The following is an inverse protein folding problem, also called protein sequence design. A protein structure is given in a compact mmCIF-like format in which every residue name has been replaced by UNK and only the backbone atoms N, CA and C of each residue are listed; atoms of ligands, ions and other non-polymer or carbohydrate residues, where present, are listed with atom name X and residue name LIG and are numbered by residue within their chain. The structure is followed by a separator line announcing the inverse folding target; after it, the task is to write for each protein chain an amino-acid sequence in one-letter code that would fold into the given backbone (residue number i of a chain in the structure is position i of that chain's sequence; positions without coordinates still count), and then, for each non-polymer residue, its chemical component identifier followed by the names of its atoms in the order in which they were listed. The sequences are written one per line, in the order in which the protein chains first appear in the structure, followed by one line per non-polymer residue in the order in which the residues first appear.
data_IF_550909766052
#
_entry.id   IF_550909766052
#
_cell.length_a   1.000
_cell.length_b   1.000
_cell.length_c   1.000
_cell.angle_alpha   90.00
_cell.angle_beta   90.00
_cell.angle_gamma   90.00
#
_symmetry.space_group_name_H-M   'P 1'
#
loop_
_entity.id
_entity.type
_entity.pdbx_description
1 polymer ?
#
# COMPACT_ATOMS: atom_id res chain seq x y z
N UNK A 1 -4.53 15.81 -16.17
CA UNK A 1 -5.53 14.66 -15.86
C UNK A 1 -6.47 14.41 -17.16
N UNK A 2 -6.47 13.19 -17.24
CA UNK A 2 -7.89 12.59 -18.55
C UNK A 2 -9.42 12.93 -17.84
N UNK A 3 -9.71 12.57 -19.02
CA UNK A 3 -11.29 12.86 -18.81
C UNK A 3 -11.61 11.33 -18.12
N UNK A 4 -11.42 9.96 -18.31
CA UNK A 4 -11.27 8.81 -17.90
C UNK A 4 -10.86 8.89 -16.51
N UNK A 5 -9.81 9.46 -15.40
CA UNK A 5 -9.46 9.83 -14.60
C UNK A 5 -9.80 10.69 -13.50
N UNK A 6 -10.69 11.65 -14.43
CA UNK A 6 -11.52 12.15 -14.00
C UNK A 6 -12.97 12.41 -13.45
N UNK A 7 -13.58 10.80 -14.00
CA UNK A 7 -14.44 10.49 -14.42
C UNK A 7 -14.67 9.01 -13.01
N UNK A 8 -13.31 8.70 -12.79
CA UNK A 8 -13.31 7.69 -11.75
C UNK A 8 -12.95 8.52 -10.73
N UNK A 9 -12.56 9.39 -10.58
CA UNK A 9 -12.29 10.04 -8.81
C UNK A 9 -13.48 10.84 -8.97
N UNK A 10 -13.68 11.12 -9.80
CA UNK A 10 -15.46 11.68 -8.94
C UNK A 10 -16.22 11.13 -8.66
N UNK A 11 -16.61 9.29 -9.03
CA UNK A 11 -16.66 8.45 -8.96
C UNK A 11 -16.62 8.19 -7.49
N UNK A 12 -15.01 7.90 -7.03
CA UNK A 12 -14.81 7.11 -6.32
C UNK A 12 -15.14 8.59 -4.91
N UNK A 13 -15.05 9.48 -5.00
CA UNK A 13 -15.59 10.38 -4.15
C UNK A 13 -17.03 10.82 -3.48
N UNK A 14 -17.98 10.62 -4.66
CA UNK A 14 -19.15 11.09 -4.55
C UNK A 14 -20.11 9.82 -5.61
N UNK A 15 -19.81 8.76 -5.74
CA UNK A 15 -20.36 7.78 -5.78
C UNK A 15 -20.83 6.50 -4.72
N UNK A 16 -21.91 5.37 -5.22
CA UNK A 16 -22.33 4.58 -4.16
C UNK A 16 -20.97 3.56 -4.22
N UNK A 17 -20.80 2.67 -3.06
CA UNK A 17 -19.64 2.25 -2.78
C UNK A 17 -20.06 0.89 -3.31
N UNK A 18 -19.58 0.92 -4.21
CA UNK A 18 -19.42 -0.53 -5.02
C UNK A 18 -18.30 -1.50 -4.93
N UNK A 19 -17.80 -1.61 -4.13
CA UNK A 19 -16.69 -2.55 -3.49
C UNK A 19 -16.98 -3.33 -3.40
N UNK A 20 -17.27 -4.55 -3.65
CA UNK A 20 -17.34 -5.78 -2.45
C UNK A 20 -17.03 -5.74 -1.73
N UNK A 21 -17.29 -6.11 -0.34
CA UNK A 21 -16.82 -6.28 1.42
C UNK A 21 -16.79 -7.45 1.09
N UNK A 22 -15.27 -8.35 1.51
CA UNK A 22 -15.57 -9.42 2.01
C UNK A 22 -14.76 -9.43 3.24
N UNK A 23 -15.18 -10.51 4.33
CA UNK A 23 -14.25 -10.43 5.81
C UNK A 23 -13.86 -11.70 5.57
N UNK A 24 -12.52 -12.30 6.58
CA UNK A 24 -12.23 -13.18 7.00
C UNK A 24 -13.27 -13.85 8.00
N UNK A 25 -13.61 -15.09 7.73
CA UNK A 25 -13.99 -15.93 8.48
C UNK A 25 -13.67 -16.67 9.61
N UNK A 26 -13.61 -16.31 11.17
CA UNK A 26 -13.27 -16.90 12.14
C UNK A 26 -14.16 -18.10 13.06
N UNK A 27 -14.04 -19.06 12.76
CA UNK A 27 -14.96 -19.55 13.16
C UNK A 27 -15.28 -20.69 14.92
N UNK A 28 -13.97 -19.93 15.27
CA UNK A 28 -13.25 -20.63 16.78
C UNK A 28 -12.23 -19.88 17.19
N UNK A 29 -12.26 -19.69 18.31
CA UNK A 29 -10.92 -18.90 19.26
C UNK A 29 -9.34 -19.00 19.03
N UNK A 30 -9.44 -20.63 18.81
CA UNK A 30 -8.03 -21.39 18.41
C UNK A 30 -7.50 -20.89 16.78
N UNK A 31 -8.72 -20.16 15.93
CA UNK A 31 -8.11 -20.02 15.15
C UNK A 31 -6.99 -18.61 15.28
N UNK A 32 -7.10 -17.61 16.13
CA UNK A 32 -6.59 -16.67 16.30
C UNK A 32 -5.47 -16.79 17.35
N UNK A 33 -5.04 -18.04 17.50
CA UNK A 33 -3.71 -17.92 18.22
C UNK A 33 -3.11 -18.88 16.92
N UNK A 34 -3.24 -19.40 16.27
CA UNK A 34 -2.51 -20.13 15.35
C UNK A 34 -1.89 -19.68 13.57
N UNK A 35 -0.52 -18.78 13.45
CA UNK A 35 -0.50 -18.57 12.40
C UNK A 35 -1.12 -19.50 11.04
N UNK A 36 -0.84 -20.39 11.14
CA UNK A 36 -1.64 -21.43 9.97
C UNK A 36 -2.82 -21.66 9.57
N UNK A 37 -3.88 -21.56 11.26
CA UNK A 37 -5.23 -21.16 11.01
C UNK A 37 -5.65 -19.75 10.45
N UNK A 38 -5.15 -18.62 11.10
CA UNK A 38 -5.34 -17.33 9.71
C UNK A 38 -4.86 -17.45 8.58
N UNK A 39 -3.73 -17.84 8.45
CA UNK A 39 -2.94 -18.32 7.03
C UNK A 39 -4.53 -19.07 6.13
N UNK A 40 -5.12 -20.38 6.39
CA UNK A 40 -6.13 -20.27 5.97
C UNK A 40 -7.45 -20.08 6.25
N UNK A 41 -7.54 -19.18 6.90
CA UNK A 41 -8.73 -17.95 7.12
C UNK A 41 -8.43 -17.11 5.58
N UNK A 42 -7.50 -16.47 5.75
CA UNK A 42 -7.17 -15.72 4.10
C UNK A 42 -7.31 -16.22 3.21
N UNK A 43 -6.78 -17.52 2.91
CA UNK A 43 -6.92 -18.86 1.62
C UNK A 43 -8.69 -18.68 1.56
N UNK A 44 -9.36 -18.83 2.20
CA UNK A 44 -10.92 -19.15 2.17
C UNK A 44 -11.29 -17.44 1.77
N UNK A 45 -10.84 -16.75 2.24
CA UNK A 45 -11.42 -15.27 1.60
C UNK A 45 -10.67 -14.95 0.31
N UNK A 46 -9.62 -15.09 -0.23
CA UNK A 46 -9.31 -15.02 -1.05
C UNK A 46 -9.76 -16.21 -2.31
N UNK A 47 -10.09 -17.28 -1.88
CA UNK A 47 -11.18 -18.41 -2.32
C UNK A 47 -12.57 -17.46 -3.08
N UNK A 48 -13.23 -17.05 -2.03
CA UNK A 48 -14.30 -16.44 -2.09
C UNK A 48 -14.68 -14.97 -2.35
N UNK A 49 -13.83 -14.27 -2.55
CA UNK A 49 -13.42 -12.70 -2.53
C UNK A 49 -14.11 -12.58 -3.95
N UNK A 50 -15.19 -11.42 -4.23
CA UNK A 50 -15.91 -11.64 -5.63
C UNK A 50 -14.68 -10.51 -6.21
N UNK A 51 -14.65 -10.92 -7.82
CA UNK A 51 -13.77 -9.99 -8.61
C UNK A 51 -14.61 -9.55 -9.68
N UNK A 52 -14.48 -8.19 -9.87
CA UNK A 52 -15.33 -7.58 -10.82
C UNK A 52 -14.32 -6.48 -11.43
N UNK A 53 -13.94 -6.74 -13.00
CA UNK A 53 -13.83 -5.70 -14.17
C UNK A 53 -14.80 -4.68 -13.90
N UNK A 54 -14.37 -3.21 -14.05
CA UNK A 54 -15.01 -2.41 -14.52
C UNK A 54 -14.21 -1.49 -15.51
N UNK A 55 -15.22 -1.01 -16.72
CA UNK A 55 -14.93 -0.67 -17.88
C UNK A 55 -13.82 0.41 -17.72
N UNK A 56 -12.77 0.20 -18.88
CA UNK A 56 -11.53 1.13 -18.54
C UNK A 56 -10.50 1.31 -17.84
N UNK A 57 -10.42 0.47 -16.59
CA UNK A 57 -9.92 0.20 -15.61
C UNK A 57 -8.35 -0.06 -16.32
N UNK A 58 -7.37 0.10 -16.16
CA UNK A 58 -6.04 -0.21 -16.25
C UNK A 58 -5.15 -0.58 -14.81
N UNK A 59 -5.47 -0.59 -13.78
CA UNK A 59 -5.56 -1.30 -12.53
C UNK A 59 -6.39 -2.33 -12.24
N UNK A 60 -6.22 -3.59 -12.22
CA UNK A 60 -7.09 -4.60 -12.10
C UNK A 60 -6.99 -5.05 -10.35
N UNK A 61 -7.89 -6.04 -9.66
CA UNK A 61 -8.01 -6.59 -8.87
C UNK A 61 -8.48 -5.64 -7.35
N UNK A 62 -9.75 -5.35 -7.31
CA UNK A 62 -10.15 -4.61 -6.42
C UNK A 62 -10.67 -5.28 -5.17
N UNK A 63 -9.90 -5.74 -3.70
CA UNK A 63 -10.86 -6.22 -2.81
C UNK A 63 -10.90 -5.04 -2.01
N UNK A 64 -12.26 -4.74 -1.24
CA UNK A 64 -12.04 -4.34 0.17
C UNK A 64 -11.89 -5.03 1.24
N UNK A 65 -11.21 -5.05 1.73
CA UNK A 65 -11.25 -6.40 3.01
C UNK A 65 -11.70 -5.08 4.22
N UNK A 66 -12.92 -6.45 4.59
CA UNK A 66 -13.76 -5.10 5.72
C UNK A 66 -13.28 -5.81 7.71
N UNK A 67 -12.31 -6.47 7.18
CA UNK A 67 -12.02 -7.22 8.89
C UNK A 67 -12.50 -8.41 8.86
N UNK A 68 -12.48 -9.47 10.54
CA UNK A 68 -12.74 -10.38 10.23
C UNK A 68 -14.17 -10.36 10.79
N UNK A 69 -15.06 -11.49 10.28
CA UNK A 69 -16.47 -11.77 10.87
C UNK A 69 -16.00 -12.59 11.82
N UNK A 70 -16.49 -12.66 13.43
CA UNK A 70 -16.31 -13.57 14.42
C UNK A 70 -17.52 -14.16 14.58
N UNK A 71 -18.47 -15.27 14.95
CA UNK A 71 -19.33 -15.78 15.51
C UNK A 71 -19.75 -14.52 16.45
N UNK A 72 -20.93 -14.33 16.40
CA UNK A 72 -21.88 -13.71 17.05
C UNK A 72 -21.85 -13.59 18.40
N UNK A 73 -21.45 -14.90 19.17
CA UNK A 73 -20.73 -15.00 20.53
C UNK A 73 -19.75 -14.88 20.88
N UNK A 74 -18.73 -14.62 19.86
CA UNK A 74 -17.31 -14.60 20.30
C UNK A 74 -17.25 -13.57 21.30
N UNK A 75 -17.51 -12.59 21.34
CA UNK A 75 -17.06 -11.69 22.60
C UNK A 75 -18.23 -12.13 24.08
N UNK A 76 -19.12 -12.75 23.82
CA UNK A 76 -19.81 -13.43 25.06
C UNK A 76 -18.77 -14.29 25.47
N UNK A 77 -18.04 -15.15 24.56
CA UNK A 77 -17.33 -16.41 25.20
C UNK A 77 -16.19 -15.40 25.31
N UNK A 78 -15.52 -15.11 25.13
CA UNK A 78 -14.74 -14.10 25.71
C UNK A 78 -14.76 -13.50 27.05
N UNK A 79 -15.88 -13.63 27.45
CA UNK A 79 -16.13 -12.88 28.81
C UNK A 79 -16.60 -11.27 28.68
N UNK A 80 -16.71 -10.91 27.84
CA UNK A 80 -16.90 -9.65 27.02
C UNK A 80 -18.32 -9.49 26.68
N UNK A 81 -19.49 -8.93 27.61
CA UNK A 81 -20.92 -8.68 27.07
C UNK A 81 -20.83 -7.36 26.48
N UNK A 82 -20.00 -6.46 26.37
CA UNK A 82 -19.77 -5.98 25.58
C UNK A 82 -18.36 -4.80 24.94
N UNK A 83 -17.86 -5.35 24.46
CA UNK A 83 -16.03 -4.61 24.31
C UNK A 83 -15.98 -3.47 24.58
N UNK A 84 -16.94 -2.59 24.23
CA UNK A 84 -16.84 -1.01 25.27
C UNK A 84 -17.03 -0.65 26.48
N UNK A 85 -18.39 -2.13 27.15
CA UNK A 85 -18.87 -1.86 28.76
C UNK A 85 -16.99 -2.34 29.12
N UNK A 86 -16.01 -3.48 28.42
CA UNK A 86 -15.12 -3.85 29.23
C UNK A 86 -14.48 -3.19 29.28
N UNK A 87 -13.81 -2.28 27.74
CA UNK A 87 -12.72 -1.39 27.70
C UNK A 87 -12.66 -0.15 28.71
N UNK A 88 -13.86 0.54 28.97
CA UNK A 88 -14.49 1.38 29.53
C UNK A 88 -14.06 1.05 31.28
N UNK A 89 -14.56 -0.39 31.44
CA UNK A 89 -14.27 -0.91 32.75
C UNK A 89 -12.57 -0.76 33.49
N UNK A 90 -11.73 -1.40 32.30
CA UNK A 90 -10.75 -2.48 32.69
C UNK A 90 -9.75 -1.88 32.16
N UNK A 91 -9.68 -1.05 31.22
CA UNK A 91 -8.43 -0.73 30.12
C UNK A 91 -8.23 1.15 30.19
N UNK A 92 -9.20 1.65 30.26
CA UNK A 92 -8.79 3.04 30.88
C UNK A 92 -7.51 3.74 30.73
N UNK A 93 -7.00 3.02 32.09
CA UNK A 93 -5.74 2.97 32.60
C UNK A 93 -4.48 2.54 32.62
N UNK A 94 -4.21 1.07 31.79
CA UNK A 94 -3.78 -0.13 31.31
C UNK A 94 -3.07 -0.39 29.83
N UNK A 95 -1.98 -0.09 29.71
CA UNK A 95 -1.45 -0.42 28.23
C UNK A 95 -2.59 -1.91 27.71
N UNK A 96 -3.54 -1.06 26.82
CA UNK A 96 -4.24 -2.08 26.10
C UNK A 96 -3.22 -3.42 25.94
N UNK A 97 -3.68 -4.35 25.70
CA UNK A 97 -3.86 -5.62 24.52
C UNK A 97 -4.16 -4.76 23.41
N UNK A 98 -3.91 -4.08 22.45
CA UNK A 98 -4.45 -3.53 20.71
C UNK A 98 -4.98 -4.63 20.48
N UNK A 99 -6.01 -5.39 20.12
CA UNK A 99 -6.80 -5.76 19.42
C UNK A 99 -7.05 -4.69 18.03
N UNK A 100 -5.98 -4.29 17.63
CA UNK A 100 -6.43 -3.25 16.08
C UNK A 100 -7.00 -3.91 15.20
N UNK A 101 -7.76 -3.83 15.05
CA UNK A 101 -8.60 -4.50 13.88
C UNK A 101 -8.24 -3.90 12.34
N UNK A 102 -6.74 -4.50 11.93
CA UNK A 102 -6.72 -4.18 10.50
C UNK A 102 -5.88 -2.49 10.07
N UNK A 103 -5.32 -2.03 11.41
CA UNK A 103 -4.73 -0.86 11.58
C UNK A 103 -3.30 -1.22 11.48
N UNK A 104 -2.58 -1.49 10.91
CA UNK A 104 -1.14 -1.49 10.68
C UNK A 104 -0.46 -0.31 10.05
N UNK A 105 0.16 0.39 10.84
CA UNK A 105 0.98 1.74 9.94
C UNK A 105 1.89 0.71 9.00
N UNK A 106 1.65 0.39 8.23
CA UNK A 106 3.07 -0.80 7.49
C UNK A 106 2.72 -0.51 5.99
N UNK A 107 4.19 -0.42 5.95
CA UNK A 107 4.54 0.10 4.23
C UNK A 107 5.22 -1.54 4.11
N UNK A 108 5.08 -1.92 2.97
CA UNK A 108 6.11 -3.43 2.25
C UNK A 108 6.76 -2.83 1.93
N UNK A 109 7.97 -3.08 2.29
CA UNK A 109 9.61 -3.61 1.11
C UNK A 109 8.99 -4.16 -0.61
N UNK A 110 8.36 -3.04 -1.20
CA UNK A 110 8.03 -2.77 -2.34
C UNK A 110 9.12 -3.19 -3.10
N UNK A 111 10.14 -2.37 -2.92
CA UNK A 111 11.39 -2.64 -3.80
C UNK A 111 12.05 -4.35 -3.75
N UNK A 112 12.54 -5.05 -2.81
CA UNK A 112 12.49 -6.66 -2.90
C UNK A 112 11.10 -7.35 -3.45
N UNK A 113 10.49 -6.82 -3.44
CA UNK A 113 8.80 -7.45 -3.94
C UNK A 113 8.85 -7.61 -5.04
N UNK A 114 9.58 -6.31 -5.87
CA UNK A 114 9.34 -5.83 -7.48
C UNK A 114 10.51 -6.48 -8.05
N UNK A 115 11.51 -6.53 -7.10
CA UNK A 115 12.82 -7.44 -8.17
C UNK A 115 12.90 -8.80 -7.58
N UNK A 116 12.36 -9.63 -6.87
CA UNK A 116 12.12 -10.39 -6.81
C UNK A 116 11.10 -11.58 -6.74
N UNK A 117 9.87 -10.64 -6.68
CA UNK A 117 8.71 -11.45 -6.83
C UNK A 117 8.02 -11.94 -5.70
N UNK A 118 7.24 -12.48 -5.59
CA UNK A 118 6.45 -13.46 -4.25
C UNK A 118 6.97 -14.71 -3.85
N UNK A 119 7.68 -15.24 -5.39
CA UNK A 119 8.63 -16.46 -5.64
C UNK A 119 9.82 -16.06 -4.45
N UNK A 120 10.47 -15.10 -4.68
CA UNK A 120 11.35 -15.01 -4.18
C UNK A 120 11.29 -15.09 -2.62
N UNK A 121 10.76 -14.71 -1.93
CA UNK A 121 9.86 -14.54 -0.76
C UNK A 121 9.98 -15.76 -0.52
N UNK A 122 9.12 -16.87 -1.27
CA UNK A 122 8.74 -17.84 -1.06
C UNK A 122 10.02 -19.39 -0.65
N UNK A 123 10.97 -18.74 -1.74
CA UNK A 123 12.20 -19.78 -2.00
C UNK A 123 12.88 -18.71 -0.61
N UNK A 124 12.92 -18.35 -0.09
CA UNK A 124 13.86 -17.68 1.06
C UNK A 124 13.43 -18.22 2.49
N UNK A 125 11.70 -18.48 2.31
CA UNK A 125 11.30 -19.02 3.40
C UNK A 125 11.45 -21.05 3.42
N UNK A 126 11.60 -21.56 2.29
CA UNK A 126 11.60 -22.47 2.19
C UNK A 126 13.17 -22.75 2.30
N UNK A 127 14.02 -22.32 2.33
CA UNK A 127 15.54 -22.36 2.76
C UNK A 127 16.29 -22.16 3.91
N UNK A 128 15.20 -21.68 4.21
CA UNK A 128 15.28 -21.37 6.38
C UNK A 128 16.16 -22.85 6.52
N UNK A 129 16.51 -23.16 7.43
CA UNK A 129 17.30 -24.42 8.23
C UNK A 129 16.13 -24.59 9.16
N UNK A 130 15.62 -24.31 9.69
CA UNK A 130 14.45 -23.91 10.91
C UNK A 130 13.19 -23.48 10.28
N UNK A 131 12.70 -24.26 10.09
CA UNK A 131 10.75 -24.08 9.81
C UNK A 131 9.75 -24.12 11.06
N UNK A 132 9.03 -22.98 11.47
CA UNK A 132 8.02 -22.81 12.41
C UNK A 132 6.99 -22.69 11.43
N UNK A 133 6.22 -22.93 12.21
CA UNK A 133 4.49 -22.93 12.45
C UNK A 133 4.55 -21.58 11.19
N UNK A 134 4.98 -20.56 11.80
CA UNK A 134 4.92 -19.46 10.91
C UNK A 134 5.20 -18.95 9.33
N UNK A 135 6.56 -19.90 9.47
CA UNK A 135 6.86 -20.04 8.18
C UNK A 135 6.16 -21.11 6.73
N UNK A 136 5.41 -21.96 7.86
CA UNK A 136 4.02 -22.93 6.80
C UNK A 136 3.05 -21.85 6.84
N UNK A 137 2.92 -20.86 7.51
CA UNK A 137 1.90 -19.87 7.39
C UNK A 137 1.95 -18.53 5.85
N UNK A 138 3.02 -18.64 6.23
CA UNK A 138 3.44 -17.27 5.35
C UNK A 138 2.94 -18.22 3.45
N UNK A 139 3.81 -19.51 3.64
CA UNK A 139 3.72 -20.19 2.74
C UNK A 139 2.25 -20.65 1.90
N UNK A 140 1.52 -20.82 3.05
CA UNK A 140 -0.22 -20.43 2.85
C UNK A 140 -0.41 -19.33 2.41
N UNK A 141 -0.06 -17.92 2.52
CA UNK A 141 -0.76 -16.64 1.97
C UNK A 141 0.14 -16.02 0.81
N UNK A 142 1.01 -17.29 0.84
CA UNK A 142 1.54 -17.05 -0.66
C UNK A 142 0.93 -17.40 -1.99
N UNK A 143 0.88 -18.97 -1.75
CA UNK A 143 0.14 -20.05 -2.27
C UNK A 143 -1.46 -19.17 -2.97
N UNK A 144 -2.10 -18.59 -1.49
CA UNK A 144 -3.66 -18.43 -1.84
C UNK A 144 -3.36 -16.34 -2.73
N UNK A 145 -2.36 -15.88 -2.56
CA UNK A 145 -2.34 -14.69 -3.28
C UNK A 145 -1.84 -15.20 -5.02
N UNK A 146 -1.21 -16.23 -4.94
CA UNK A 146 -1.16 -16.79 -6.37
C UNK A 146 -2.80 -17.34 -7.14
N UNK A 147 -3.06 -18.24 -5.94
CA UNK A 147 -4.19 -18.85 -6.43
C UNK A 147 -5.94 -17.51 -7.12
N UNK A 148 -5.58 -16.14 -6.09
CA UNK A 148 -6.24 -14.85 -6.08
C UNK A 148 -5.90 -14.22 -7.86
N UNK A 149 -4.20 -13.96 -7.37
CA UNK A 149 -3.86 -13.50 -8.71
C UNK A 149 -4.69 -13.96 -10.26
N UNK A 150 -4.15 -14.83 -10.36
CA UNK A 150 -4.77 -16.10 -11.45
C UNK A 150 -6.64 -15.70 -11.72
N UNK A 151 -6.86 -16.30 -10.62
CA UNK A 151 -8.63 -16.17 -10.97
C UNK A 151 -8.55 -14.43 -11.10
N UNK A 152 -8.39 -13.70 -10.87
CA UNK A 152 -8.52 -11.89 -11.57
C UNK A 152 -7.59 -12.06 -12.94
N UNK A 153 -6.83 -12.53 -13.25
CA UNK A 153 -6.63 -12.88 -14.77
C UNK A 153 -7.56 -13.40 -15.33
N UNK A 154 -7.96 -14.09 -15.07
CA UNK A 154 -9.17 -14.93 -15.82
C UNK A 154 -10.80 -14.24 -15.67
N UNK A 155 -10.94 -13.31 -14.86
CA UNK A 155 -11.88 -12.47 -14.64
C UNK A 155 -12.01 -11.23 -15.50
N UNK A 156 -10.81 -10.91 -16.53
CA UNK A 156 -9.71 -10.17 -16.82
C UNK A 156 -10.34 -10.14 -18.66
N UNK A 157 -11.09 -8.49 -19.02
CA UNK A 157 -11.13 -9.01 -20.55
C UNK A 157 -9.91 -8.80 -21.36
N UNK A 158 -9.22 -7.60 -20.57
CA UNK A 158 -8.09 -7.18 -21.24
C UNK A 158 -6.71 -8.26 -21.79
N UNK A 159 -6.17 -8.23 -22.90
CA UNK A 159 -5.29 -9.49 -22.87
C UNK A 159 -4.30 -8.88 -22.27
N UNK A 160 -3.77 -7.86 -22.34
CA UNK A 160 -2.71 -7.52 -21.63
C UNK A 160 -2.38 -7.34 -20.19
N UNK A 161 -3.43 -6.90 -19.70
CA UNK A 161 -3.70 -7.03 -18.27
C UNK A 161 -3.88 -8.07 -17.62
N UNK A 162 -4.47 -9.20 -18.37
CA UNK A 162 -4.56 -10.60 -18.11
C UNK A 162 -2.84 -11.02 -18.22
N UNK A 163 -2.23 -10.87 -18.99
CA UNK A 163 -0.91 -11.35 -18.92
C UNK A 163 0.06 -10.92 -17.98
N UNK A 164 -0.23 -9.31 -17.61
CA UNK A 164 0.21 -8.93 -16.45
C UNK A 164 0.10 -9.64 -15.04
N UNK A 165 -1.09 -9.68 -14.74
CA UNK A 165 -2.13 -10.59 -13.51
C UNK A 165 -1.19 -11.93 -13.77
N UNK A 166 -0.79 -12.76 -14.81
CA UNK A 166 -0.11 -13.88 -14.72
C UNK A 166 1.01 -14.43 -14.30
N UNK A 167 1.62 -12.81 -14.16
CA UNK A 167 3.20 -13.02 -13.57
C UNK A 167 3.31 -12.02 -12.42
N UNK A 168 3.10 -11.19 -12.25
CA UNK A 168 3.01 -9.94 -11.16
C UNK A 168 1.90 -10.48 -10.15
N UNK A 169 1.79 -10.47 -8.70
CA UNK A 169 3.21 -10.48 -8.14
C UNK A 169 4.11 -11.35 -7.83
N UNK A 170 3.68 -12.43 -8.47
CA UNK A 170 4.17 -13.85 -8.29
C UNK A 170 5.89 -13.74 -8.74
N UNK A 171 6.15 -13.47 -9.97
CA UNK A 171 7.56 -12.87 -10.68
C UNK A 171 7.86 -11.71 -10.41
N UNK A 172 9.46 -11.33 -10.45
CA UNK A 172 9.72 -10.19 -10.90
C UNK A 172 9.21 -9.12 -12.03
N UNK A 173 8.78 -7.82 -11.48
CA UNK A 173 8.23 -7.06 -12.61
C UNK A 173 9.69 -6.64 -13.69
N UNK A 174 9.15 -6.11 -15.00
CA UNK A 174 10.11 -6.17 -16.41
C UNK A 174 9.95 -4.55 -16.59
N UNK A 175 8.24 -4.50 -16.37
CA UNK A 175 8.34 -2.84 -16.59
C UNK A 175 7.47 -1.94 -15.77
N UNK A 176 7.27 -0.53 -16.04
CA UNK A 176 6.47 0.60 -15.40
C UNK A 176 5.12 0.09 -15.07
N UNK A 177 4.20 -0.59 -15.90
CA UNK A 177 2.95 -1.44 -15.73
C UNK A 177 3.13 -2.32 -14.74
N UNK A 178 3.63 -3.21 -15.24
CA UNK A 178 3.72 -4.51 -14.09
C UNK A 178 4.00 -4.27 -12.46
N UNK A 179 5.29 -2.84 -12.60
CA UNK A 179 5.72 -2.61 -11.39
C UNK A 179 4.18 -1.73 -10.94
N UNK A 180 3.64 -1.26 -11.20
CA UNK A 180 2.51 -0.20 -10.45
C UNK A 180 1.42 -1.24 -10.30
N UNK A 181 1.08 -2.42 -11.44
CA UNK A 181 0.27 -2.94 -11.06
C UNK A 181 0.09 -4.14 -10.12
N UNK A 182 1.70 -4.61 -9.52
CA UNK A 182 1.70 -5.36 -8.90
C UNK A 182 2.03 -4.02 -7.16
N UNK A 183 2.52 -3.38 -6.77
CA UNK A 183 2.02 -2.26 -6.32
C UNK A 183 0.48 -2.36 -5.55
N UNK A 184 -0.23 -2.09 -6.77
CA UNK A 184 -1.69 -2.01 -6.33
C UNK A 184 -2.11 -3.35 -5.77
N UNK A 185 -1.75 -4.58 -6.39
CA UNK A 185 -2.36 -5.91 -5.75
C UNK A 185 -1.98 -5.93 -4.47
N UNK A 186 -0.57 -5.35 -4.29
CA UNK A 186 0.12 -6.32 -2.76
C UNK A 186 -0.61 -4.67 -1.67
N UNK A 187 -0.68 -3.44 -2.20
CA UNK A 187 -1.29 -2.60 -1.18
C UNK A 187 -2.59 -2.23 -0.50
N UNK A 188 -3.56 -2.93 -1.49
CA UNK A 188 -5.00 -3.25 -1.01
C UNK A 188 -4.96 -4.25 -0.07
N UNK A 189 -4.09 -4.91 -0.13
CA UNK A 189 -4.02 -6.40 1.05
C UNK A 189 -3.55 -6.31 2.20
N UNK A 190 -2.82 -5.49 2.14
CA UNK A 190 -2.07 -5.20 4.01
C UNK A 190 -1.69 -4.05 3.97
N UNK A 191 -1.18 -2.93 3.09
CA UNK A 191 -0.66 -2.05 2.98
C UNK A 191 -1.45 -0.36 3.72
N UNK A 192 -0.40 0.53 4.58
CA UNK A 192 -1.51 1.96 4.39
C UNK A 192 -0.47 3.13 4.40
N UNK A 193 0.43 2.59 3.22
CA UNK A 193 1.60 3.75 2.90
C UNK A 193 2.25 2.67 1.56
N UNK A 194 2.23 4.17 0.53
CA UNK A 194 3.02 3.72 -0.34
C UNK A 194 4.46 3.50 -0.43
N UNK A 195 4.86 3.88 0.85
CA UNK A 195 6.58 4.09 1.11
C UNK A 195 7.13 5.24 0.52
N UNK A 196 8.41 4.84 -0.14
CA UNK A 196 9.21 5.71 -1.47
C UNK A 196 9.21 5.44 -2.76
N UNK A 197 7.66 5.81 -3.31
CA UNK A 197 7.47 5.23 -4.64
C UNK A 197 8.19 6.33 -5.41
N UNK A 198 8.51 6.88 -5.25
CA UNK A 198 9.78 7.81 -6.25
C UNK A 198 11.41 6.76 -6.40
N UNK A 199 11.37 6.14 -5.33
CA UNK A 199 12.67 5.35 -5.12
C UNK A 199 12.90 3.88 -6.09
N UNK A 200 11.23 3.12 -5.73
CA UNK A 200 11.44 1.91 -6.48
C UNK A 200 10.95 1.50 -7.49
N UNK A 201 10.10 2.49 -7.55
CA UNK A 201 9.51 2.73 -9.41
C UNK A 201 10.18 3.64 -10.27
N UNK A 202 11.12 3.88 -9.79
CA UNK A 202 11.60 4.42 -10.59
C UNK A 202 12.72 4.01 -11.47
N UNK A 203 13.66 3.11 -11.45
CA UNK A 203 13.98 2.21 -12.35
C UNK A 203 13.11 1.44 -13.32
N UNK A 204 11.84 1.27 -12.95
CA UNK A 204 11.31 0.52 -14.71
C UNK A 204 11.27 2.11 -15.32
N UNK A 205 10.18 3.04 -14.53
CA UNK A 205 9.42 4.38 -14.96
C UNK A 205 10.80 4.92 -16.04
N UNK A 206 11.96 5.16 -15.60
CA UNK A 206 13.52 5.73 -16.30
C UNK A 206 13.44 4.63 -17.43
N UNK A 207 13.35 3.10 -17.51
CA UNK A 207 13.70 2.87 -18.72
C UNK A 207 12.90 2.22 -19.57
N UNK A 208 11.79 2.49 -18.86
CA UNK A 208 10.31 2.70 -20.05
C UNK A 208 10.51 3.94 -20.66
N UNK A 209 10.17 5.34 -20.40
CA UNK A 209 10.77 6.60 -20.67
C UNK A 209 12.12 6.60 -22.05
N UNK A 210 12.77 5.94 -21.45
CA UNK A 210 14.15 6.43 -22.26
C UNK A 210 13.93 5.16 -23.08
N UNK A 211 13.49 3.74 -23.42
CA UNK A 211 13.26 2.87 -24.51
C UNK A 211 12.36 3.47 -25.48
N UNK A 212 10.86 4.49 -24.55
CA UNK A 212 9.73 4.86 -25.76
C UNK A 212 8.71 3.86 -25.56
N UNK A 213 8.57 2.85 -24.98
CA UNK A 213 7.92 1.96 -23.66
C UNK A 213 6.67 2.47 -23.69
N UNK A 214 6.91 3.70 -22.66
CA UNK A 214 5.61 4.62 -22.34
C UNK A 214 6.23 5.76 -22.56
N UNK A 215 5.30 7.03 -22.60
CA UNK A 215 5.36 8.24 -22.69
C UNK A 215 5.34 8.92 -21.28
N UNK A 216 5.31 9.98 -21.00
CA UNK A 216 4.89 10.83 -19.48
C UNK A 216 3.49 10.44 -19.23
N UNK A 217 2.81 10.52 -20.53
CA UNK A 217 1.63 10.63 -20.42
C UNK A 217 0.71 9.81 -19.44
N UNK A 218 1.02 8.80 -20.70
CA UNK A 218 0.71 7.11 -20.45
C UNK A 218 1.13 6.67 -18.50
N UNK A 219 2.43 6.89 -18.14
CA UNK A 219 2.74 7.08 -16.98
C UNK A 219 1.86 7.45 -15.80
N UNK A 220 1.93 9.18 -16.04
CA UNK A 220 0.68 10.15 -15.46
C UNK A 220 -0.71 9.35 -15.28
N UNK A 221 -1.24 8.89 -16.53
CA UNK A 221 -2.48 7.97 -16.60
C UNK A 221 -2.55 7.23 -15.64
N UNK A 222 -1.60 6.42 -15.44
CA UNK A 222 -1.51 5.20 -14.83
C UNK A 222 -1.24 5.20 -12.95
N UNK A 223 -0.10 6.23 -12.79
CA UNK A 223 0.30 7.02 -11.59
C UNK A 223 -1.59 7.48 -10.74
N UNK A 224 -2.10 8.18 -11.69
CA UNK A 224 -3.08 8.88 -11.31
C UNK A 224 -4.23 7.56 -11.34
N UNK A 225 -4.21 6.87 -11.98
CA UNK A 225 -5.53 5.79 -11.46
C UNK A 225 -5.13 5.07 -9.82
N UNK A 226 -3.70 4.98 -9.91
CA UNK A 226 -3.07 4.56 -8.66
C UNK A 226 -3.80 5.14 -7.59
N UNK A 227 -3.46 6.19 -7.86
CA UNK A 227 -3.57 7.16 -6.31
C UNK A 227 -5.39 7.23 -6.49
N UNK A 228 -6.23 7.30 -7.44
CA UNK A 228 -7.66 6.95 -6.86
C UNK A 228 -8.07 5.56 -6.48
N UNK A 229 -7.35 4.73 -6.95
CA UNK A 229 -7.70 3.64 -6.39
C UNK A 229 -7.14 3.44 -4.59
N UNK A 230 -6.21 3.69 -4.68
CA UNK A 230 -5.48 4.47 -3.01
C UNK A 230 -6.77 4.70 -2.53
N UNK A 231 -7.52 5.82 -2.68
CA UNK A 231 -8.50 6.58 -2.12
C UNK A 231 -9.65 5.98 -1.63
N UNK A 232 -9.88 4.63 -2.72
CA UNK A 232 -10.84 4.64 -2.84
C UNK A 232 -10.82 3.14 -1.52
N UNK A 233 -9.68 2.74 -1.16
CA UNK A 233 -9.88 1.93 -0.34
C UNK A 233 -10.14 1.94 1.27
N UNK A 234 -9.85 3.56 1.46
CA UNK A 234 -10.82 4.06 2.53
C UNK A 234 -12.16 4.47 2.53
N UNK A 235 -12.16 3.63 3.97
CA UNK A 235 -13.53 3.19 4.19
C UNK A 235 -14.73 4.35 4.78
N UNK A 236 -15.94 4.03 4.83
CA UNK A 236 -16.85 4.18 5.52
C UNK A 236 -17.39 6.29 5.63
N UNK A 237 -16.55 6.72 5.88
CA UNK A 237 -16.67 8.27 5.87
C UNK A 237 -15.56 9.16 4.16
N UNK A 238 -15.96 9.15 3.32
CA UNK A 238 -15.38 9.17 2.09
C UNK A 238 -15.25 11.50 2.48
N UNK A 239 -15.83 11.77 3.10
CA UNK A 239 -16.49 13.24 3.05
C UNK A 239 -15.16 13.82 4.28
N UNK A 240 -15.04 13.27 5.01
CA UNK A 240 -13.76 13.91 6.03
C UNK A 240 -12.54 14.04 5.30
N UNK A 241 -11.47 14.47 5.40
CA UNK A 241 -10.44 14.87 5.00
C UNK A 241 -9.28 14.15 6.40
N UNK A 242 -9.42 12.92 6.64
CA UNK A 242 -8.41 12.81 7.74
C UNK A 242 -7.29 12.35 7.29
N UNK A 243 -6.47 12.93 8.03
CA UNK A 243 -4.86 12.66 7.45
C UNK A 243 -4.68 11.85 8.31
N UNK A 244 -3.36 10.95 7.68
CA UNK A 244 -2.53 10.22 8.88
C UNK A 244 -3.02 8.32 7.99
N UNK A 245 -3.57 8.75 6.68
CA UNK A 245 -3.49 7.22 6.11
C UNK A 245 -3.11 7.89 4.87
N UNK A 246 -2.81 6.43 4.23
CA UNK A 246 -2.45 6.39 2.89
C UNK A 246 -1.19 7.23 2.04
N UNK A 247 -0.25 7.36 2.86
CA UNK A 247 0.43 7.77 2.52
C UNK A 247 1.03 7.56 1.45
N UNK A 248 2.76 8.26 0.75
CA UNK A 248 3.48 8.10 -0.09
C UNK A 248 4.86 9.01 0.26
N UNK A 249 5.24 8.68 -0.40
CA UNK A 249 7.13 9.27 0.22
C UNK A 249 7.79 9.61 -0.83
N UNK A 250 8.74 10.78 -1.37
CA UNK A 250 9.53 11.67 -2.73
C UNK A 250 10.46 12.19 -1.88
N UNK A 251 11.54 11.84 -2.38
CA UNK A 251 12.88 12.11 -2.25
C UNK A 251 13.45 11.54 -0.86
N UNK A 252 14.73 13.10 -0.38
CA UNK A 252 15.36 12.37 0.63
C UNK A 252 16.55 11.50 0.17
N UNK A 253 17.51 11.42 1.48
CA UNK A 253 18.54 10.89 1.06
C UNK A 253 18.41 9.30 0.46
N UNK A 254 19.84 9.71 -0.40
CA UNK A 254 20.15 8.58 -0.76
C UNK A 254 20.86 7.39 0.01
N UNK A 255 21.53 6.12 -0.19
CA UNK A 255 22.47 6.20 0.42
C UNK A 255 23.75 6.10 0.13
N UNK A 256 24.17 7.04 -0.93
CA UNK A 256 25.71 7.77 -1.37
C UNK A 256 25.28 8.66 -0.48
N UNK A 257 24.15 9.82 0.50
CA UNK A 257 24.46 10.81 0.61
C UNK A 257 24.03 11.98 -0.36
N UNK A 258 23.65 11.32 -1.43
CA UNK A 258 22.70 12.42 -2.45
C UNK A 258 21.41 12.53 -2.40
N UNK A 259 20.44 13.95 -3.08
CA UNK A 259 19.14 13.97 -3.15
C UNK A 259 18.79 13.05 -4.06
N UNK A 260 17.63 12.36 -3.46
CA UNK A 260 17.09 11.49 -4.21
C UNK A 260 15.63 11.60 -4.96
N UNK A 261 15.57 13.33 -5.06
CA UNK A 261 14.61 13.69 -6.04
C UNK A 261 14.59 13.94 -7.41
N UNK A 262 14.09 12.90 -7.84
CA UNK A 262 14.46 12.57 -9.46
C UNK A 262 12.74 12.94 -10.60
N UNK A 263 13.20 12.65 -11.67
CA UNK A 263 11.87 12.99 -12.17
C UNK A 263 10.64 12.43 -12.15
N UNK A 264 10.50 11.19 -11.23
CA UNK A 264 9.75 10.45 -11.17
C UNK A 264 8.84 10.70 -10.16
N UNK A 265 9.57 11.56 -8.77
CA UNK A 265 9.26 11.98 -8.33
C UNK A 265 8.32 13.40 -8.25
N UNK A 266 8.71 14.38 -8.84
CA UNK A 266 7.96 15.13 -9.73
C UNK A 266 6.65 15.11 -10.21
N UNK A 267 6.54 13.87 -11.02
CA UNK A 267 5.18 13.23 -11.93
C UNK A 267 4.22 12.87 -10.61
N UNK A 268 4.60 12.54 -9.70
CA UNK A 268 4.09 11.91 -8.46
C UNK A 268 3.43 12.88 -7.89
N UNK A 269 3.99 14.38 -7.88
CA UNK A 269 3.41 15.53 -7.20
C UNK A 269 2.62 15.91 -7.61
N UNK A 270 2.63 16.19 -9.25
CA UNK A 270 1.98 16.57 -10.31
C UNK A 270 0.61 16.01 -9.96
N UNK A 271 0.80 14.49 -10.35
CA UNK A 271 -0.38 13.70 -9.99
C UNK A 271 -1.43 14.10 -8.94
N UNK A 272 -0.69 14.44 -7.40
CA UNK A 272 -1.33 14.73 -6.26
C UNK A 272 -1.82 15.95 -6.73
N UNK A 273 -1.45 16.69 -7.52
CA UNK A 273 -2.06 18.36 -7.23
C UNK A 273 -3.02 18.60 -8.10
N UNK A 274 -3.44 17.53 -9.54
CA UNK A 274 -3.79 17.69 -10.12
C UNK A 274 -5.68 16.54 -9.37
N UNK A 275 -5.17 15.94 -8.99
CA UNK A 275 -6.59 15.00 -8.43
C UNK A 275 -6.93 15.57 -7.48
N UNK A 276 -8.39 16.09 -7.40
CA UNK A 276 -9.46 16.49 -6.33
C UNK A 276 -9.74 15.42 -5.03
N UNK A 277 -8.96 14.05 -5.33
CA UNK A 277 -8.60 13.61 -4.12
C UNK A 277 -7.92 13.66 -3.11
N UNK A 278 -7.76 13.79 -1.73
CA UNK A 278 -7.46 14.11 -0.89
C UNK A 278 -6.64 12.74 -0.52
N UNK A 279 -6.36 12.08 -0.99
CA UNK A 279 -5.23 11.06 -1.02
C UNK A 279 -4.91 10.11 -1.70
N UNK A 280 -3.50 9.67 -1.98
CA UNK A 280 -2.72 9.62 -0.78
C UNK A 280 -2.16 10.97 -0.71
N UNK A 281 -1.51 11.31 0.81
CA UNK A 281 -0.93 11.93 1.09
C UNK A 281 0.19 12.06 0.60
N UNK A 282 1.16 13.31 0.52
CA UNK A 282 2.30 13.01 0.26
C UNK A 282 3.34 13.40 0.88
N UNK A 283 4.02 12.98 1.40
CA UNK A 283 5.38 13.53 1.81
C UNK A 283 6.44 13.43 1.63
N UNK A 284 7.40 14.92 1.41
CA UNK A 284 8.13 15.42 0.74
C UNK A 284 9.66 15.29 1.26
N UNK A 285 9.95 14.02 1.44
CA UNK A 285 11.55 13.88 2.37
C UNK A 285 12.79 15.10 1.38
N UNK A 286 13.19 16.60 2.35
CA UNK A 286 14.27 17.06 1.41
C UNK A 286 15.24 17.17 2.33
N UNK A 287 16.26 17.38 1.67
CA UNK A 287 17.78 17.76 2.39
C UNK A 287 18.40 19.12 2.16
N UNK A 288 19.57 19.39 2.27
CA UNK A 288 20.36 20.27 2.35
C UNK A 288 20.87 20.73 0.62
N UNK A 289 21.14 19.19 0.36
CA UNK A 289 21.07 19.28 -1.05
C UNK A 289 20.22 19.70 -2.12
N UNK A 290 18.93 19.27 -1.82
CA UNK A 290 17.34 19.55 -2.30
C UNK A 290 17.35 21.21 -2.84
N UNK A 291 17.67 21.35 -4.68
CA UNK A 291 17.76 22.84 -4.83
C UNK A 291 16.66 23.76 -4.76
N UNK A 292 16.77 24.68 -4.86
CA UNK A 292 15.85 25.96 -4.51
C UNK A 292 15.14 26.22 -5.78
N UNK A 293 15.21 25.42 -6.68
CA UNK A 293 14.25 25.60 -8.09
C UNK A 293 13.33 23.87 -7.28
N UNK A 294 13.85 23.10 -6.89
CA UNK A 294 12.71 21.81 -6.59
C UNK A 294 11.89 22.47 -5.52
N UNK A 295 12.53 22.75 -4.75
CA UNK A 295 11.50 24.09 -3.43
C UNK A 295 10.82 24.76 -3.72
N UNK A 296 11.36 25.65 -4.85
CA UNK A 296 9.80 26.31 -4.91
C UNK A 296 8.80 25.47 -5.82
N UNK A 297 8.96 24.49 -6.80
CA UNK A 297 7.97 23.81 -7.48
C UNK A 297 7.30 23.03 -6.37
N UNK A 298 7.78 22.71 -5.04
CA UNK A 298 6.97 21.76 -4.82
C UNK A 298 6.38 22.92 -3.37
N UNK A 299 6.58 23.69 -3.32
CA UNK A 299 5.93 25.06 -2.41
C UNK A 299 5.24 25.57 -3.78
N UNK A 300 5.03 25.75 -4.57
CA UNK A 300 3.71 26.43 -6.11
C UNK A 300 2.82 25.06 -6.00
N UNK A 301 3.13 23.68 -6.30
CA UNK A 301 1.98 22.59 -5.58
C UNK A 301 1.19 22.47 -4.47
N UNK A 302 1.62 22.40 -3.37
CA UNK A 302 1.72 22.61 -2.31
C UNK A 302 0.35 23.72 -1.72
N UNK A 303 0.82 24.87 -2.56
CA UNK A 303 0.06 25.92 -2.59
C UNK A 303 -1.55 25.99 -3.53
N UNK A 304 -1.53 25.05 -4.19
CA UNK A 304 -2.53 24.55 -5.17
C UNK A 304 -3.73 23.51 -4.19
N UNK A 305 -2.99 22.72 -3.71
CA UNK A 305 -2.87 21.01 -3.36
C UNK A 305 -3.37 20.98 -2.05
N UNK A 306 -2.86 21.65 -0.94
CA UNK A 306 -2.84 21.57 0.02
C UNK A 306 -2.16 19.87 1.15
N UNK A 307 -1.86 18.94 0.01
CA UNK A 307 -2.08 17.61 0.83
C UNK A 307 -0.29 17.17 0.36
N UNK A 308 0.48 18.38 0.55
CA UNK A 308 1.90 17.92 0.34
C UNK A 308 2.84 18.26 1.92
N UNK A 309 3.39 17.21 2.73
CA UNK A 309 3.81 17.71 4.36
C UNK A 309 5.68 17.90 3.69
N UNK A 310 5.96 18.54 4.26
CA UNK A 310 7.36 18.96 4.43
C UNK A 310 8.25 18.39 5.40
N UNK A 311 9.28 17.35 4.91
CA UNK A 311 9.78 16.25 6.19
C UNK A 311 11.18 16.60 5.74
N UNK A 312 12.01 17.69 6.62
CA UNK A 312 13.37 17.70 6.43
C UNK A 312 14.26 16.46 7.23
N UNK A 313 14.85 16.02 6.33
CA UNK A 313 16.11 14.88 6.97
C UNK A 313 17.55 15.24 7.60
N UNK A 314 17.48 16.50 7.75
CA UNK A 314 18.47 17.33 8.52
C UNK A 314 18.68 17.05 10.12
N UNK A 315 17.72 17.23 10.73
CA UNK A 315 17.31 16.54 12.05
C UNK A 315 17.16 15.13 12.03
N UNK A 316 16.47 14.72 11.50
CA UNK A 316 15.81 13.48 11.52
C UNK A 316 16.73 12.53 11.66
N UNK A 317 17.96 12.57 10.80
CA UNK A 317 18.82 11.52 10.28
C UNK A 317 20.01 11.20 11.80
N UNK A 318 20.19 12.41 11.94
CA UNK A 318 21.16 12.29 13.34
C UNK A 318 20.00 11.92 14.11
N UNK A 319 19.22 12.48 14.92
CA UNK A 319 18.06 12.01 15.67
C UNK A 319 17.43 10.32 15.63
N UNK A 320 17.63 9.57 14.74
CA UNK A 320 17.56 8.24 14.29
C UNK A 320 18.48 7.84 14.79
N UNK A 321 20.31 8.38 14.21
CA UNK A 321 21.04 7.65 14.85
C UNK A 321 21.37 7.72 16.80
N UNK A 322 21.00 8.88 17.39
CA UNK A 322 20.71 9.00 18.65
C UNK A 322 20.03 8.29 19.26
N UNK A 323 19.17 7.57 18.81
CA UNK A 323 17.91 6.56 19.66
C UNK A 323 18.51 4.92 19.35
N UNK A 324 19.76 5.30 18.48
CA UNK A 324 20.70 3.59 17.90
C UNK A 324 19.73 3.23 16.88
N UNK A 325 19.20 3.74 15.83
CA UNK A 325 18.95 3.09 14.17
C UNK A 325 20.24 3.37 13.65
N UNK A 326 20.54 2.29 12.83
CA UNK A 326 21.86 2.06 12.02
C UNK A 326 21.54 3.08 10.99
N UNK A 327 22.73 3.85 10.76
CA UNK A 327 22.55 5.17 9.47
C UNK A 327 22.56 4.68 7.79
N UNK A 328 22.37 3.00 7.81
CA UNK A 328 22.01 2.63 6.62
C UNK A 328 20.76 2.38 6.15
N UNK A 329 19.90 1.99 7.69
CA UNK A 329 18.96 1.88 7.53
C UNK A 329 18.29 3.05 8.08
N UNK A 330 18.52 4.23 8.35
CA UNK A 330 18.13 5.38 9.17
C UNK A 330 17.64 6.24 7.81
N UNK A 331 18.04 6.43 6.67
CA UNK A 331 18.91 6.92 5.37
C UNK A 331 17.31 6.36 4.43
N UNK A 332 16.79 4.64 4.61
CA UNK A 332 15.80 4.41 3.70
C UNK A 332 14.35 4.44 4.53
N UNK A 333 14.28 5.42 5.79
CA UNK A 333 13.04 5.18 6.41
C UNK A 333 11.78 5.81 5.43
N UNK A 334 10.62 5.45 5.79
CA UNK A 334 9.60 6.17 5.00
C UNK A 334 8.29 6.51 6.17
N UNK A 335 7.85 7.04 5.84
CA UNK A 335 6.37 7.59 6.77
C UNK A 335 5.17 7.36 6.39
N UNK A 336 4.60 6.85 7.93
CA UNK A 336 3.26 6.12 7.58
C UNK A 336 2.17 6.78 8.51
N UNK A 337 1.24 6.73 8.53
CA UNK A 337 0.17 6.94 9.20
C UNK A 337 -0.36 8.32 9.80
N UNK A 338 0.05 8.96 10.64
CA UNK A 338 -0.15 10.72 10.95
C UNK A 338 1.53 10.96 10.98
N UNK A 339 2.36 10.32 10.37
CA UNK A 339 4.03 11.33 10.32
C UNK A 339 4.80 10.30 11.07
N UNK A 340 4.77 8.83 11.57
CA UNK A 340 5.16 8.36 12.05
C UNK A 340 6.31 7.48 11.11
N UNK A 341 7.57 6.81 11.79
CA UNK A 341 8.81 6.89 11.14
C UNK A 341 8.61 5.11 11.33
N UNK A 342 8.74 4.56 9.32
CA UNK A 342 8.71 3.27 9.22
C UNK A 342 9.90 2.75 8.37
#
# INVERSE_FOLDING_TARGET
MTERIRNMAKEAMYGEDKFPRCSISVENESELSSPTAIAEGLRRYFRKAPIKEYPGEKLFGRIRFSGCDYPSDFYRRAGCESFGKYWSKHCWNKPSPVFYWGWTHVVLDFDSLLREGLYGYRERICSRPQKDEFCEAMVIVLDSLEEFSLRCAECCSSPRLRSILQKVPMRPAEDFYEAVQAVWFLFQLCADSLGRIDRYLYPYYKNDIESGKIDRDEAKDLLQELFVRVYETQTDNKALPISGHNHLVVGGYLPDGTDGFNELSRLVLECIAELPTFRPQASVRYTKYTSPETMRFITELNAKCQWIVFVNDEPRLPGMADVGIDPKDAVDYTVVGCNEWN
#
